data_IF_191391176981
#
_entry.id   IF_191391176981
#
_cell.length_a   1.000
_cell.length_b   1.000
_cell.length_c   1.000
_cell.angle_alpha   90.00
_cell.angle_beta   90.00
_cell.angle_gamma   90.00
#
_symmetry.space_group_name_H-M   'P 1'
#
loop_
_entity.id
_entity.type
_entity.pdbx_description
1 polymer ?
#
# COMPACT_ATOMS: atom_id res chain seq x y z
N UNK A 1 -14.07 8.39 33.29
CA UNK A 1 -13.79 8.38 31.83
C UNK A 1 -14.00 7.03 30.99
N UNK A 2 -14.52 6.91 30.06
CA UNK A 2 -14.68 6.06 28.81
C UNK A 2 -13.27 5.96 28.06
N UNK A 3 -12.52 4.77 28.30
CA UNK A 3 -11.63 4.21 27.77
C UNK A 3 -12.13 4.13 26.20
N UNK A 4 -11.57 4.89 25.15
CA UNK A 4 -11.66 4.69 24.01
C UNK A 4 -11.15 3.20 23.64
N UNK A 5 -12.21 2.39 22.49
CA UNK A 5 -11.61 0.81 22.23
C UNK A 5 -10.17 1.12 21.97
N UNK A 6 -9.50 -0.04 21.91
CA UNK A 6 -8.30 -0.12 21.26
C UNK A 6 -8.65 0.16 19.58
N UNK A 7 -8.21 1.28 19.08
CA UNK A 7 -8.29 0.95 17.41
C UNK A 7 -7.33 -0.36 17.41
N UNK A 8 -7.77 -0.83 16.58
CA UNK A 8 -7.54 -2.03 15.68
C UNK A 8 -5.99 -1.06 14.95
N UNK A 9 -4.71 -1.78 14.94
CA UNK A 9 -3.59 -0.79 13.95
C UNK A 9 -4.35 -0.63 12.41
N UNK A 10 -4.42 0.49 12.22
CA UNK A 10 -4.67 1.16 11.06
C UNK A 10 -3.91 -0.18 9.80
N UNK A 11 -4.17 -1.06 9.58
CA UNK A 11 -3.62 -2.05 8.75
C UNK A 11 -3.73 -1.47 7.54
N UNK A 12 -2.77 -0.47 6.88
CA UNK A 12 -3.15 0.38 5.50
C UNK A 12 -2.08 -0.88 4.73
N UNK A 13 -2.93 -1.04 3.45
CA UNK A 13 -2.46 -2.58 2.05
C UNK A 13 -2.30 -1.34 1.30
N UNK A 14 -1.17 -1.60 1.02
CA UNK A 14 -0.32 -0.65 -0.51
C UNK A 14 -0.38 -1.53 -1.68
N UNK A 15 -1.49 -1.96 -2.75
CA UNK A 15 -1.65 -2.63 -3.63
C UNK A 15 -0.78 -2.40 -5.09
N UNK A 16 -0.10 -3.07 -5.13
CA UNK A 16 0.43 -2.86 -6.97
C UNK A 16 0.15 -3.77 -7.98
N UNK A 17 -0.56 -2.73 -8.60
CA UNK A 17 -0.78 -3.77 -9.89
C UNK A 17 -0.26 -2.83 -11.05
N UNK A 18 0.04 -4.07 -12.32
CA UNK A 18 -0.15 -3.76 -13.65
C UNK A 18 -1.29 -2.93 -14.90
N UNK A 19 -0.67 -1.71 -15.12
CA UNK A 19 -1.58 -0.90 -15.70
C UNK A 19 -0.95 -0.48 -17.12
N UNK A 20 -1.26 -1.60 -17.72
CA UNK A 20 -0.62 -1.23 -19.64
C UNK A 20 0.68 -2.03 -19.40
N UNK A 21 1.52 -0.18 -19.68
CA UNK A 21 2.84 -0.56 -19.63
C UNK A 21 3.38 0.18 -18.37
N UNK A 22 2.89 0.51 -17.31
CA UNK A 22 2.73 1.19 -16.14
C UNK A 22 2.63 -0.03 -14.94
N UNK A 23 3.11 0.86 -14.04
CA UNK A 23 2.60 -0.39 -12.50
C UNK A 23 1.71 1.10 -11.86
N UNK A 24 0.67 0.72 -11.31
CA UNK A 24 0.06 2.14 -10.04
C UNK A 24 -0.02 0.70 -8.51
N UNK A 25 0.22 1.93 -7.77
CA UNK A 25 0.45 1.64 -6.71
C UNK A 25 -0.54 2.32 -5.99
N UNK A 26 -1.48 1.80 -5.13
CA UNK A 26 -2.88 2.61 -4.35
C UNK A 26 -3.20 2.14 -2.93
N UNK A 27 -3.19 2.77 -2.05
CA UNK A 27 -3.30 2.46 -0.64
C UNK A 27 -4.84 2.11 0.08
N UNK A 28 -5.16 1.40 0.66
CA UNK A 28 -6.72 0.69 0.78
C UNK A 28 -7.31 1.91 1.45
N UNK A 29 -6.90 2.94 1.79
CA UNK A 29 -7.64 4.13 2.29
C UNK A 29 -8.40 5.07 1.49
N UNK A 30 -7.65 5.02 0.36
CA UNK A 30 -7.20 5.79 -0.96
C UNK A 30 -6.46 7.27 -0.68
N UNK A 31 -5.40 7.47 0.14
CA UNK A 31 -5.39 8.44 0.46
C UNK A 31 -4.11 8.45 -0.35
N UNK A 32 -3.01 7.27 -0.65
CA UNK A 32 -2.00 7.05 -1.96
C UNK A 32 -2.26 7.08 -3.07
N UNK A 33 -2.17 7.22 -3.86
CA UNK A 33 -1.78 6.38 -5.32
C UNK A 33 -0.78 6.95 -5.88
N UNK A 34 0.00 6.62 -6.66
CA UNK A 34 1.29 6.61 -7.99
C UNK A 34 0.92 5.65 -9.08
N UNK A 35 1.58 6.18 -9.98
CA UNK A 35 2.14 6.00 -11.25
C UNK A 35 3.33 5.53 -11.50
N UNK A 36 4.03 4.44 -11.88
CA UNK A 36 5.04 4.04 -12.30
C UNK A 36 5.56 3.95 -13.52
N UNK A 37 7.24 3.52 -14.28
CA UNK A 37 7.05 2.91 -15.12
C UNK A 37 7.61 1.81 -15.12
N UNK A 38 8.00 1.56 -14.08
CA UNK A 38 8.52 -0.61 -13.64
C UNK A 38 7.92 -0.45 -12.40
N UNK A 39 7.73 -1.82 -12.14
CA UNK A 39 7.79 -2.75 -10.86
C UNK A 39 8.32 -2.44 -9.44
N UNK A 40 9.75 -1.99 -10.15
CA UNK A 40 11.01 -1.91 -8.95
C UNK A 40 10.62 -0.59 -8.44
N UNK A 41 10.65 0.12 -8.96
CA UNK A 41 10.27 1.60 -8.41
C UNK A 41 8.90 1.86 -8.23
N UNK A 42 7.60 0.81 -8.29
CA UNK A 42 5.89 0.86 -7.58
C UNK A 42 6.47 0.45 -6.38
N UNK A 43 7.56 -0.87 -6.11
CA UNK A 43 7.35 -1.26 -5.03
C UNK A 43 8.50 -0.47 -3.85
N UNK A 44 9.82 -0.29 -4.54
CA UNK A 44 10.65 0.80 -3.36
C UNK A 44 9.32 2.15 -2.93
N UNK A 45 8.65 2.38 -3.81
CA UNK A 45 7.90 3.65 -3.47
C UNK A 45 7.02 3.19 -2.34
N UNK A 46 6.05 2.28 -2.56
CA UNK A 46 5.11 1.73 -1.54
C UNK A 46 5.98 1.17 -0.27
N UNK A 47 7.47 0.53 -0.07
CA UNK A 47 8.31 0.40 1.25
C UNK A 47 8.29 2.03 1.51
N UNK A 48 8.74 2.77 0.70
CA UNK A 48 8.63 4.29 1.29
C UNK A 48 8.18 4.54 2.22
N UNK A 49 6.80 4.74 1.39
CA UNK A 49 5.64 5.08 2.33
C UNK A 49 5.22 4.50 3.59
N UNK A 50 5.34 3.13 3.46
CA UNK A 50 5.10 2.28 5.01
C UNK A 50 6.15 2.76 5.82
N UNK A 51 7.81 2.95 5.41
CA UNK A 51 8.15 3.12 6.60
C UNK A 51 8.22 5.09 6.92
N UNK A 52 7.38 5.40 6.08
CA UNK A 52 7.63 7.13 6.56
C UNK A 52 6.48 6.98 7.33
N UNK A 53 5.55 6.41 7.59
CA UNK A 53 4.28 6.25 8.52
C UNK A 53 4.44 5.19 9.56
N UNK A 54 4.77 5.68 10.97
CA UNK A 54 4.80 4.37 11.76
C UNK A 54 3.31 4.44 12.89
N UNK A 55 3.30 2.80 12.21
CA UNK A 55 2.12 2.51 12.49
C UNK A 55 1.03 1.17 11.14
N UNK A 56 1.84 1.50 10.02
CA UNK A 56 1.37 1.10 8.77
C UNK A 56 1.93 -0.59 8.74
N UNK A 57 1.15 -1.39 8.91
CA UNK A 57 1.73 -2.77 8.39
C UNK A 57 1.84 -2.57 7.05
N UNK A 58 2.56 -2.91 6.23
CA UNK A 58 2.95 -3.13 4.87
C UNK A 58 2.22 -4.89 4.66
N UNK A 59 1.35 -4.78 4.32
CA UNK A 59 0.86 -5.91 2.82
C UNK A 59 1.16 -5.69 2.07
N UNK A 60 1.77 -6.14 1.15
CA UNK A 60 2.27 -6.59 -0.40
C UNK A 60 0.96 -7.61 -0.67
N UNK A 61 -0.28 -7.09 -1.52
CA UNK A 61 -0.91 -7.81 -2.11
C UNK A 61 0.09 -8.15 -3.17
N UNK A 62 0.51 -9.58 -2.99
CA UNK A 62 0.57 -10.09 -4.49
C UNK A 62 0.48 -9.60 -5.61
N UNK A 63 0.55 -9.48 -7.41
CA UNK A 63 -0.52 -9.30 -8.09
C UNK A 63 -1.56 -10.27 -8.02
N UNK A 64 -2.23 -10.71 -7.55
CA UNK A 64 -3.33 -11.66 -7.94
C UNK A 64 -3.32 -12.11 -9.68
N UNK A 65 -2.04 -13.09 -9.53
CA UNK A 65 -1.60 -14.09 -11.07
C UNK A 65 -3.56 -14.62 -11.38
N UNK A 66 -4.03 -13.70 -12.11
CA UNK A 66 -5.46 -14.06 -13.18
C UNK A 66 -5.64 -15.44 -12.91
N UNK A 67 -6.07 -16.66 -12.54
CA UNK A 67 -5.44 -17.73 -13.26
C UNK A 67 -7.19 -18.09 -14.04
#
# INVERSE_FOLDING_TARGET
MIAAPPVPPAVEILTIQPIGNRWRVTSSDGLFEGVFTDAKSAVRCAKAEAEAHPGHILLLAEPRMAA
#
